data_IF_267004171658
#
_entry.id   IF_267004171658
#
_cell.length_a   1.000
_cell.length_b   1.000
_cell.length_c   1.000
_cell.angle_alpha   90.00
_cell.angle_beta   90.00
_cell.angle_gamma   90.00
#
_symmetry.space_group_name_H-M   'P 1'
#
loop_
_entity.id
_entity.type
_entity.pdbx_description
1 polymer ?
#
# COMPACT_ATOMS: atom_id res chain seq x y z
N UNK A 1 9.31 -13.49 1.31
CA UNK A 1 8.18 -12.42 0.88
C UNK A 1 7.29 -12.48 2.71
N UNK A 2 7.11 -11.02 2.30
CA UNK A 2 6.65 -10.06 3.37
C UNK A 2 4.95 -10.26 3.19
N UNK A 3 4.43 -10.79 1.98
CA UNK A 3 2.88 -10.82 1.91
C UNK A 3 2.22 -11.77 2.63
N UNK A 4 0.96 -11.22 3.57
CA UNK A 4 0.97 -11.57 4.16
C UNK A 4 -0.97 -11.77 3.87
N UNK A 5 -1.37 -11.58 3.35
CA UNK A 5 -2.53 -11.49 2.53
C UNK A 5 -2.66 -10.60 1.58
N UNK A 6 -4.16 -11.58 0.61
CA UNK A 6 -3.96 -10.97 -0.90
C UNK A 6 -5.74 -11.82 -0.74
N UNK A 7 -6.74 -10.76 -1.58
CA UNK A 7 -7.92 -11.09 -1.79
C UNK A 7 -8.01 -10.83 -3.46
N UNK A 8 -9.08 -11.67 -3.92
CA UNK A 8 -8.84 -11.22 -5.26
C UNK A 8 -10.68 -10.46 -5.58
N UNK A 9 -11.40 -10.44 -4.79
CA UNK A 9 -12.41 -9.92 -4.63
C UNK A 9 -13.08 -8.87 -3.49
N UNK A 10 -13.10 -7.57 -3.39
CA UNK A 10 -12.43 -6.42 -3.84
C UNK A 10 -10.81 -7.11 -3.71
N UNK A 11 -9.99 -6.45 -4.73
CA UNK A 11 -8.75 -6.85 -4.86
C UNK A 11 -7.87 -6.18 -3.19
N UNK A 12 -7.20 -6.66 -2.86
CA UNK A 12 -6.88 -6.23 -0.94
C UNK A 12 -5.83 -7.04 -1.05
N UNK A 13 -4.90 -6.25 -0.28
CA UNK A 13 -3.70 -7.43 0.56
C UNK A 13 -3.21 -6.54 1.79
N UNK A 14 -2.75 -7.32 2.74
CA UNK A 14 -1.60 -6.43 3.77
C UNK A 14 -0.15 -7.49 3.63
N UNK A 15 0.76 -6.21 3.89
CA UNK A 15 2.09 -6.37 4.02
C UNK A 15 2.65 -6.46 5.32
N UNK A 16 3.21 -7.47 5.66
CA UNK A 16 4.03 -7.17 7.08
C UNK A 16 5.24 -6.57 6.63
N UNK A 17 5.99 -5.32 7.30
CA UNK A 17 7.09 -4.41 6.87
C UNK A 17 8.30 -5.38 7.78
N UNK A 18 8.88 -6.29 7.04
CA UNK A 18 10.56 -6.55 7.91
C UNK A 18 11.42 -6.38 7.28
N UNK A 19 10.86 -5.56 5.63
CA UNK A 19 12.23 -5.24 5.30
C UNK A 19 12.67 -3.34 5.82
N UNK A 20 14.15 -3.17 5.35
CA UNK A 20 13.88 -1.53 5.63
C UNK A 20 13.64 -1.29 4.08
N UNK A 21 13.56 0.28 4.31
CA UNK A 21 13.06 0.73 3.07
C UNK A 21 13.82 0.86 2.01
N UNK A 22 15.40 0.93 2.15
CA UNK A 22 16.04 0.67 1.39
C UNK A 22 16.01 -0.68 0.21
N UNK A 23 15.59 -2.04 1.60
CA UNK A 23 15.12 -3.67 0.87
C UNK A 23 14.08 -3.46 -0.03
N UNK A 24 13.38 -2.82 0.73
CA UNK A 24 11.33 -2.57 -0.27
C UNK A 24 12.13 -1.79 -1.75
N UNK A 25 12.68 -0.94 -1.53
CA UNK A 25 12.62 0.14 -2.45
C UNK A 25 13.73 -0.69 -4.05
N UNK A 26 14.33 -1.98 -3.38
CA UNK A 26 15.38 -2.81 -4.29
C UNK A 26 13.93 -3.97 -4.79
N UNK A 27 12.84 -3.88 -4.62
CA UNK A 27 11.91 -4.31 -5.22
C UNK A 27 11.42 -3.55 -6.14
N UNK A 28 11.57 -2.66 -6.01
CA UNK A 28 10.65 -1.55 -7.54
C UNK A 28 11.72 -1.78 -8.40
N UNK A 29 10.85 -1.68 -9.66
CA UNK A 29 11.53 -0.92 -11.02
C UNK A 29 12.06 0.31 -11.26
N UNK A 30 10.94 1.15 -11.17
CA UNK A 30 11.02 2.49 -11.45
C UNK A 30 12.11 3.60 -10.09
N UNK A 31 12.93 2.98 -9.72
CA UNK A 31 13.47 3.77 -8.31
C UNK A 31 13.92 5.03 -8.31
N UNK A 32 13.99 5.65 -9.43
CA UNK A 32 14.17 6.88 -9.44
C UNK A 32 13.19 7.73 -9.12
N UNK A 33 11.35 7.38 -9.47
CA UNK A 33 10.39 7.49 -9.05
C UNK A 33 10.46 7.90 -7.76
N UNK A 34 11.06 6.85 -6.57
CA UNK A 34 10.81 6.67 -5.40
C UNK A 34 11.57 7.47 -4.36
N UNK A 35 12.80 7.85 -5.34
CA UNK A 35 13.90 8.46 -4.72
C UNK A 35 14.15 9.57 -4.51
N UNK A 36 12.90 10.53 -5.32
CA UNK A 36 12.32 11.93 -4.97
C UNK A 36 11.76 12.39 -3.69
N UNK A 37 10.93 11.36 -3.28
CA UNK A 37 10.27 11.60 -2.59
C UNK A 37 10.92 12.46 -1.24
N UNK A 38 10.76 12.69 -0.63
CA UNK A 38 10.99 13.67 0.39
C UNK A 38 10.26 13.51 1.82
N UNK A 39 10.67 12.49 2.04
CA UNK A 39 10.58 11.61 3.42
C UNK A 39 11.26 11.29 4.20
N UNK A 40 11.83 11.80 5.20
CA UNK A 40 12.90 11.80 5.96
C UNK A 40 13.29 10.98 7.12
N UNK A 41 12.01 10.36 7.68
CA UNK A 41 11.65 8.99 8.76
C UNK A 41 12.18 8.63 8.07
N UNK A 42 12.55 6.78 8.38
CA UNK A 42 12.84 5.71 7.65
C UNK A 42 11.04 4.73 7.90
N UNK A 43 10.40 5.09 9.32
CA UNK A 43 9.73 3.96 9.32
C UNK A 43 8.61 5.14 8.05
N UNK A 44 8.09 6.27 7.71
CA UNK A 44 7.57 6.79 6.89
C UNK A 44 7.84 6.18 5.40
N UNK A 45 8.95 6.28 5.22
CA UNK A 45 9.64 5.67 4.25
C UNK A 45 9.54 4.28 3.77
N UNK A 46 9.33 3.21 4.51
CA UNK A 46 9.17 2.02 4.94
C UNK A 46 7.95 1.74 4.72
N UNK A 47 6.85 2.48 5.04
CA UNK A 47 5.67 2.37 4.85
C UNK A 47 5.36 2.49 3.35
N UNK A 48 5.61 3.73 3.03
CA UNK A 48 5.13 4.22 1.42
C UNK A 48 5.92 3.59 0.41
N UNK A 49 7.07 2.70 1.05
CA UNK A 49 8.08 2.23 -0.43
C UNK A 49 7.19 0.35 -0.09
N UNK A 50 6.49 -0.38 0.98
CA UNK A 50 5.80 -1.24 1.09
C UNK A 50 4.31 -1.06 0.60
N UNK A 51 3.62 -0.14 0.76
CA UNK A 51 2.34 -0.14 0.23
C UNK A 51 2.67 -0.14 -1.75
N UNK A 52 3.87 0.34 -2.29
CA UNK A 52 4.23 0.66 -3.71
C UNK A 52 4.35 -1.62 -3.95
N UNK A 53 5.33 -2.25 -2.91
CA UNK A 53 5.36 -3.60 -3.33
C UNK A 53 4.34 -4.01 -3.08
N UNK A 54 3.77 -3.94 -2.17
CA UNK A 54 2.01 -4.39 -1.64
C UNK A 54 1.70 -4.55 -3.36
N UNK A 55 1.21 -2.90 -3.50
CA UNK A 55 0.53 -2.71 -4.81
C UNK A 55 0.88 -3.02 -5.99
N UNK A 56 1.99 -3.36 -6.14
CA UNK A 56 2.71 -3.95 -7.40
C UNK A 56 2.15 -6.01 -7.29
N UNK A 57 2.23 -6.47 -6.28
CA UNK A 57 1.86 -7.59 -5.57
C UNK A 57 0.57 -7.92 -6.33
N UNK A 58 -0.57 -6.72 -5.89
CA UNK A 58 -1.74 -7.39 -6.18
C UNK A 58 -2.02 -6.75 -8.19
N UNK A 59 -1.24 -5.85 -8.52
CA UNK A 59 -1.73 -6.13 -9.88
C UNK A 59 -0.67 -6.19 -10.65
N UNK A 60 0.08 -7.51 -10.54
CA UNK A 60 0.90 -7.97 -10.81
C UNK A 60 2.15 -7.01 -11.92
N UNK A 61 1.98 -5.69 -11.60
CA UNK A 61 2.98 -4.84 -12.34
C UNK A 61 3.37 -3.47 -11.46
N UNK A 62 4.23 -3.04 -11.52
CA UNK A 62 4.32 -1.46 -10.83
C UNK A 62 3.77 -0.68 -11.53
N UNK A 63 3.28 0.41 -10.96
CA UNK A 63 2.07 1.39 -11.48
C UNK A 63 2.22 2.47 -10.67
N UNK A 64 2.11 4.16 -11.38
CA UNK A 64 2.57 5.32 -10.71
C UNK A 64 1.27 5.64 -9.81
N UNK A 65 1.90 6.05 -8.81
CA UNK A 65 0.62 6.25 -7.65
C UNK A 65 1.08 8.14 -7.15
N UNK A 66 0.37 8.50 -7.70
CA UNK A 66 0.01 10.11 -7.60
C UNK A 66 -0.84 10.35 -6.31
N UNK A 67 -1.09 11.73 -5.93
CA UNK A 67 -1.59 12.33 -4.81
C UNK A 67 -2.30 13.43 -4.83
N UNK A 68 -3.46 13.36 -4.45
CA UNK A 68 -4.58 14.67 -4.84
C UNK A 68 -3.82 15.89 -3.81
N UNK A 69 -4.49 16.99 -3.59
CA UNK A 69 -4.47 18.40 -2.66
C UNK A 69 -4.33 17.67 -1.13
N UNK A 70 -5.40 17.05 -1.23
CA UNK A 70 -5.77 16.60 0.49
C UNK A 70 -4.83 15.53 0.59
N UNK A 71 -3.75 15.15 -0.41
CA UNK A 71 -2.95 14.15 0.49
C UNK A 71 -3.58 12.65 0.33
N UNK A 72 -4.64 12.25 -0.59
CA UNK A 72 -5.60 10.76 -0.95
C UNK A 72 -4.77 10.25 -1.92
N UNK A 73 -4.23 9.42 -2.24
CA UNK A 73 -3.48 8.76 -3.28
C UNK A 73 -4.32 7.93 -4.50
N UNK A 74 -4.04 8.27 -5.85
CA UNK A 74 -5.03 7.83 -6.71
C UNK A 74 -3.78 7.21 -7.91
N UNK A 75 -4.37 6.50 -8.71
CA UNK A 75 -3.81 6.05 -9.82
C UNK A 75 -4.13 6.35 -10.67
N UNK A 76 -3.05 6.98 -11.87
CA UNK A 76 -3.20 7.75 -12.71
C UNK A 76 -3.17 7.09 -14.00
N UNK A 77 -2.60 5.89 -14.36
CA UNK A 77 -2.99 4.83 -15.48
C UNK A 77 -4.09 3.99 -15.55
N UNK A 78 -4.69 3.53 -14.12
CA UNK A 78 -5.60 2.50 -14.03
C UNK A 78 -6.77 3.08 -13.74
N UNK A 79 -7.94 2.74 -14.06
CA UNK A 79 -9.46 2.98 -13.63
C UNK A 79 -9.20 2.33 -12.50
N UNK A 80 -8.94 2.47 -11.10
CA UNK A 80 -9.21 1.71 -10.14
C UNK A 80 -9.20 3.06 -9.12
N UNK A 81 -10.18 2.93 -7.80
CA UNK A 81 -10.06 3.53 -6.80
C UNK A 81 -9.45 3.10 -5.49
N UNK A 82 -8.13 3.18 -5.29
CA UNK A 82 -6.75 2.97 -3.85
C UNK A 82 -7.53 3.57 -2.63
N UNK A 83 -7.51 2.71 -1.98
CA UNK A 83 -6.69 3.04 -0.27
C UNK A 83 -5.91 2.43 0.29
N UNK A 84 -5.11 3.27 1.15
CA UNK A 84 -4.09 2.56 1.93
C UNK A 84 -3.89 2.84 3.53
N UNK A 85 -3.73 2.25 4.13
CA UNK A 85 -4.03 2.41 5.58
C UNK A 85 -2.63 1.26 5.81
N UNK A 86 -1.81 1.89 7.04
CA UNK A 86 -1.19 1.72 7.46
C UNK A 86 -1.31 1.28 9.77
N UNK A 87 -0.35 0.30 10.44
CA UNK A 87 -0.95 -0.22 11.60
C UNK A 87 0.64 -0.42 11.78
N UNK A 88 1.37 0.01 12.84
CA UNK A 88 2.47 -0.86 13.60
C UNK A 88 3.37 -1.21 12.81
N UNK A 89 3.78 -2.31 11.90
CA UNK A 89 4.25 -2.87 11.18
C UNK A 89 3.21 -3.37 9.85
N UNK A 90 2.36 -3.22 9.70
CA UNK A 90 1.48 -3.70 8.69
C UNK A 90 0.61 -2.72 7.49
N UNK A 91 0.89 -3.11 6.35
CA UNK A 91 0.71 -2.01 5.30
C UNK A 91 -0.71 -3.00 4.84
N UNK A 92 -2.03 -2.07 4.17
CA UNK A 92 -3.40 -2.73 3.98
C UNK A 92 -3.18 -1.68 2.65
N UNK A 93 -3.38 -2.34 1.41
CA UNK A 93 -3.65 -1.94 0.53
C UNK A 93 -5.38 -2.59 -0.15
N UNK A 94 -6.33 -1.40 -0.65
CA UNK A 94 -7.32 -1.89 -1.49
C UNK A 94 -7.56 -1.58 -2.79
N UNK A 95 -7.89 -1.98 -3.68
CA UNK A 95 -8.30 -1.62 -5.04
C UNK A 95 -9.99 -2.37 -5.32
N UNK A 96 -10.52 -1.33 -6.06
CA UNK A 96 -12.00 -1.46 -6.85
C UNK A 96 -12.27 -0.81 -7.71
N UNK A 97 -13.08 -1.05 -8.79
CA UNK A 97 -13.76 -0.26 -9.91
C UNK A 97 -14.61 0.99 -9.25
N UNK A 98 -15.08 1.19 -7.62
CA UNK A 98 -16.01 1.71 -7.04
C UNK A 98 -15.09 2.50 -5.75
N UNK A 99 -15.40 3.75 -5.56
CA UNK A 99 -14.60 4.54 -4.66
C UNK A 99 -14.94 3.61 -2.65
N UNK A 100 -13.61 3.28 -2.61
CA UNK A 100 -13.57 2.51 -1.78
C UNK A 100 -12.28 2.82 -0.44
N UNK A 101 -12.69 1.89 0.76
CA UNK A 101 -11.53 2.89 1.89
C UNK A 101 -11.38 1.74 2.56
N UNK A 102 -10.12 1.49 3.46
CA UNK A 102 -9.71 0.24 3.68
C UNK A 102 -8.90 0.43 5.24
N UNK A 103 -9.06 -0.07 5.99
CA UNK A 103 -8.49 0.59 7.86
C UNK A 103 -7.60 -1.32 8.24
N UNK A 104 -6.75 -1.23 8.71
CA UNK A 104 -5.88 -1.72 9.51
C UNK A 104 -5.59 -1.70 10.59
N UNK A 105 -6.42 -2.14 11.75
CA UNK A 105 -5.86 -2.10 13.15
C UNK A 105 -4.95 -3.71 14.25
N UNK A 106 -3.82 -2.97 14.19
CA UNK A 106 -3.19 -4.12 14.97
C UNK A 106 -3.93 -4.25 16.16
N UNK A 107 -4.31 -5.29 16.59
CA UNK A 107 -4.45 -6.04 18.43
C UNK A 107 -3.57 -6.65 18.90
N UNK A 108 -2.84 -7.15 18.26
CA UNK A 108 -2.21 -8.36 18.48
C UNK A 108 -0.94 -9.04 17.44
N UNK A 109 0.24 -9.96 18.06
CA UNK A 109 0.84 -10.55 16.78
C UNK A 109 -0.28 -11.47 15.80
N UNK A 110 -0.91 -11.95 16.75
CA UNK A 110 -1.79 -12.62 16.07
C UNK A 110 -2.97 -12.31 15.12
N UNK A 111 -2.90 -11.00 15.98
CA UNK A 111 -4.72 -10.53 15.31
C UNK A 111 -4.40 -9.34 14.99
N UNK A 112 -4.59 -9.18 13.74
CA UNK A 112 -5.26 -8.38 12.50
C UNK A 112 -6.62 -7.69 12.62
N UNK A 113 -6.93 -6.47 12.58
CA UNK A 113 -8.57 -6.42 11.97
C UNK A 113 -8.46 -5.46 11.01
N UNK A 114 -9.18 -5.62 9.90
CA UNK A 114 -9.24 -5.14 8.72
C UNK A 114 -10.37 -5.11 7.90
N UNK A 115 -10.64 -3.60 8.04
CA UNK A 115 -11.94 -3.35 7.10
C UNK A 115 -11.66 -2.80 6.10
N UNK A 116 -12.63 -3.01 4.77
CA UNK A 116 -12.76 -2.22 3.75
C UNK A 116 -14.35 -1.97 3.47
N UNK A 117 -14.45 -0.87 2.99
CA UNK A 117 -16.11 -0.25 2.61
C UNK A 117 -15.61 0.11 1.59
N UNK A 118 -17.08 0.26 0.87
CA UNK A 118 -17.00 1.03 -0.56
C UNK A 118 -18.15 2.56 0.20
N UNK A 119 -17.66 3.36 -0.61
CA UNK A 119 -17.86 4.86 0.00
C UNK A 119 -18.70 5.46 -1.63
N UNK A 120 -19.87 5.99 -1.29
CA UNK A 120 -20.53 6.42 -2.43
C UNK A 120 -20.43 7.80 -2.55
#
# INVERSE_FOLDING_TARGET
>A
MALLYKQLSPLHGVWKMEESSDELLGMLEHKADYSLERVSAEKRRQERFASRVLLKELLGEEVRVDYHSTGAPFLACVPLYISISHTKDYVAVILDKRPTGIDIEYRSDRILKIRSRFMN
#
